data_IF_031954894336
#
_entry.id   IF_031954894336
#
_cell.length_a   1.000
_cell.length_b   1.000
_cell.length_c   1.000
_cell.angle_alpha   90.00
_cell.angle_beta   90.00
_cell.angle_gamma   90.00
#
_symmetry.space_group_name_H-M   'P 1'
#
loop_
_entity.id
_entity.type
_entity.pdbx_description
1 polymer ?
#
# COMPACT_ATOMS: atom_id res chain seq x y z
N UNK A 1 -10.99 20.13 -29.17
CA UNK A 1 -10.61 20.61 -27.85
C UNK A 1 -11.42 19.51 -27.02
N UNK A 2 -10.91 18.76 -26.69
CA UNK A 2 -11.32 17.45 -25.87
C UNK A 2 -10.44 17.55 -24.68
N UNK A 3 -11.34 17.58 -23.55
CA UNK A 3 -10.55 17.89 -22.30
C UNK A 3 -10.93 16.51 -21.33
N UNK A 4 -10.22 15.90 -20.92
CA UNK A 4 -9.48 13.86 -21.25
C UNK A 4 -9.07 14.28 -19.60
N UNK A 5 -10.17 14.46 -18.51
CA UNK A 5 -10.33 14.14 -17.06
C UNK A 5 -9.63 12.95 -16.96
N UNK A 6 -8.59 13.37 -16.76
CA UNK A 6 -8.09 11.50 -15.87
C UNK A 6 -8.44 11.85 -13.99
N UNK A 7 -9.19 10.86 -13.80
CA UNK A 7 -9.82 10.66 -12.83
C UNK A 7 -8.81 9.93 -11.82
N UNK A 8 -7.60 10.57 -11.20
CA UNK A 8 -6.65 9.87 -10.47
C UNK A 8 -7.59 8.96 -9.07
N UNK A 9 -7.47 7.96 -9.19
CA UNK A 9 -8.01 6.82 -8.17
C UNK A 9 -7.30 6.76 -6.86
N UNK A 10 -7.24 8.14 -6.02
CA UNK A 10 -7.04 7.89 -4.82
C UNK A 10 -7.53 7.02 -3.68
N UNK A 11 -6.93 6.35 -3.37
CA UNK A 11 -7.18 5.63 -1.98
C UNK A 11 -8.26 5.93 -1.24
N UNK A 12 -9.42 6.53 -1.24
CA UNK A 12 -10.00 7.30 -0.29
C UNK A 12 -10.27 6.54 0.92
N UNK A 13 -9.35 6.98 1.76
CA UNK A 13 -9.65 7.13 3.26
C UNK A 13 -11.08 8.05 3.33
N UNK A 14 -11.51 7.29 4.06
CA UNK A 14 -13.41 7.78 4.33
C UNK A 14 -12.93 8.94 5.56
N UNK A 15 -13.44 9.82 5.39
CA UNK A 15 -13.37 10.96 6.12
C UNK A 15 -14.86 10.72 7.13
N UNK A 16 -14.86 10.28 8.39
CA UNK A 16 -16.22 10.06 8.88
C UNK A 16 -15.75 11.39 10.32
N UNK A 17 -16.77 12.34 9.98
CA UNK A 17 -17.19 12.83 10.61
C UNK A 17 -18.41 12.46 11.26
N UNK A 18 -18.34 11.95 12.17
CA UNK A 18 -19.21 11.60 12.77
C UNK A 18 -19.89 11.74 14.11
N UNK A 19 -19.66 12.43 14.97
CA UNK A 19 -20.09 12.94 16.53
C UNK A 19 -21.80 12.21 16.54
N UNK A 20 -21.48 10.70 17.42
CA UNK A 20 -22.61 10.27 17.89
C UNK A 20 -21.70 9.83 19.56
N UNK A 21 -22.76 10.34 20.55
CA UNK A 21 -22.31 10.23 21.78
C UNK A 21 -23.33 9.05 22.39
N UNK A 22 -22.90 7.73 22.31
CA UNK A 22 -23.62 6.49 22.43
C UNK A 22 -22.72 6.39 24.01
N UNK A 23 -22.98 6.80 25.27
CA UNK A 23 -22.88 6.53 26.51
C UNK A 23 -23.49 4.93 26.21
N UNK A 24 -22.27 3.76 26.57
CA UNK A 24 -22.45 2.54 26.79
C UNK A 24 -22.05 2.05 28.01
N UNK A 25 -22.05 1.47 29.08
CA UNK A 25 -21.77 1.36 30.84
C UNK A 25 -20.66 0.91 31.20
N UNK A 26 -19.94 1.07 31.67
CA UNK A 26 -19.19 0.80 32.66
C UNK A 26 -18.88 -0.92 32.59
N UNK A 27 -17.80 -0.81 31.72
CA UNK A 27 -16.86 -2.26 31.57
C UNK A 27 -15.96 -1.25 32.11
N UNK A 28 -15.23 -2.25 33.56
CA UNK A 28 -13.58 -1.81 33.39
C UNK A 28 -12.51 -1.75 32.19
N UNK A 29 -12.54 -0.15 31.76
CA UNK A 29 -11.86 0.07 30.15
C UNK A 29 -10.60 -0.90 30.35
N UNK A 30 -10.06 -1.67 30.16
CA UNK A 30 -8.37 -2.40 29.74
C UNK A 30 -8.31 -0.80 29.05
N UNK A 31 -7.62 0.38 29.70
CA UNK A 31 -7.10 1.83 28.56
C UNK A 31 -6.38 1.41 27.47
N UNK A 32 -6.66 1.69 26.34
CA UNK A 32 -6.29 1.61 24.97
C UNK A 32 -4.46 2.04 25.34
N UNK A 33 -3.79 0.75 25.18
CA UNK A 33 -2.85 0.49 25.13
C UNK A 33 -1.24 1.65 24.97
N UNK A 34 -2.21 2.61 23.63
CA UNK A 34 -1.04 3.18 22.80
C UNK A 34 -1.27 4.68 24.24
N UNK A 35 -2.20 4.75 25.27
CA UNK A 35 -2.23 5.41 25.84
C UNK A 35 -1.88 5.33 27.26
N UNK A 36 -1.39 4.26 28.01
CA UNK A 36 -0.95 3.36 28.56
C UNK A 36 0.50 3.21 28.78
N UNK A 37 1.10 2.56 27.17
CA UNK A 37 2.68 2.37 27.56
C UNK A 37 3.22 3.56 27.14
N UNK A 38 4.56 3.05 27.10
CA UNK A 38 5.27 4.37 26.55
C UNK A 38 5.75 4.20 24.98
N UNK A 39 5.39 5.64 24.43
CA UNK A 39 5.70 5.47 22.99
C UNK A 39 6.61 4.44 21.90
N UNK A 40 7.55 3.90 22.62
CA UNK A 40 8.40 3.27 22.22
C UNK A 40 8.06 1.56 22.17
N UNK A 41 7.13 1.13 22.94
CA UNK A 41 6.66 -0.20 23.60
C UNK A 41 5.26 -0.40 22.50
N UNK A 42 5.18 0.92 22.27
CA UNK A 42 3.93 1.60 21.34
C UNK A 42 4.13 1.17 19.31
N UNK A 43 4.96 1.59 19.78
CA UNK A 43 5.78 1.53 17.72
C UNK A 43 6.71 0.23 17.85
N UNK A 44 6.82 -0.86 19.11
CA UNK A 44 7.47 -1.40 18.78
C UNK A 44 6.35 -2.85 18.51
N UNK A 45 5.02 -2.56 18.75
CA UNK A 45 3.90 -3.34 19.11
C UNK A 45 3.61 -3.37 17.42
N UNK A 46 3.17 -1.90 16.81
CA UNK A 46 2.90 -1.54 15.82
C UNK A 46 3.82 -1.72 14.47
N UNK A 47 5.34 -2.21 14.55
CA UNK A 47 6.57 -2.64 14.05
C UNK A 47 5.95 -4.27 13.53
N UNK A 48 5.83 -4.83 14.16
CA UNK A 48 5.23 -5.99 14.12
C UNK A 48 4.12 -6.68 13.47
N UNK A 49 3.71 -5.30 12.59
CA UNK A 49 2.33 -5.31 11.61
C UNK A 49 2.72 -5.50 10.69
N UNK A 50 1.80 -6.45 9.37
CA UNK A 50 1.99 -6.33 8.22
C UNK A 50 1.57 -4.86 7.71
N UNK A 51 1.33 -4.50 6.37
CA UNK A 51 0.65 -3.32 6.07
C UNK A 51 -0.94 -3.20 6.26
N UNK A 52 -1.39 -3.92 5.76
CA UNK A 52 -3.03 -4.26 5.88
C UNK A 52 -3.08 -3.91 7.26
N UNK A 53 -2.49 -5.09 8.35
CA UNK A 53 -2.84 -4.77 9.67
C UNK A 53 -2.52 -3.79 10.61
N UNK A 54 -1.64 -2.60 9.64
CA UNK A 54 -1.39 -1.46 10.49
C UNK A 54 -2.11 -0.08 9.73
N UNK A 55 -2.71 -0.70 8.46
CA UNK A 55 -4.05 -0.02 7.93
C UNK A 55 -4.98 -0.11 8.56
N UNK A 56 -5.27 -1.30 8.85
CA UNK A 56 -6.23 -1.16 9.72
C UNK A 56 -6.22 -0.74 11.29
N UNK A 57 -5.44 -0.96 12.16
CA UNK A 57 -4.63 -0.67 13.26
C UNK A 57 -5.13 1.16 13.21
N UNK A 58 -4.96 1.86 12.31
CA UNK A 58 -4.63 3.46 12.24
C UNK A 58 -6.27 3.55 12.16
N UNK A 59 -7.53 2.39 11.27
CA UNK A 59 -8.42 3.03 11.47
C UNK A 59 -9.53 2.56 12.91
N UNK A 60 -8.77 2.06 13.81
CA UNK A 60 -9.47 1.39 15.38
C UNK A 60 -9.86 2.30 16.09
N UNK A 61 -9.04 3.42 16.31
CA UNK A 61 -9.28 4.61 16.82
C UNK A 61 -8.43 5.66 16.52
N UNK A 62 -9.11 7.08 17.35
CA UNK A 62 -8.21 7.99 16.72
C UNK A 62 -6.73 8.28 17.30
N UNK A 63 -6.57 7.65 18.84
CA UNK A 63 -5.54 7.80 19.36
C UNK A 63 -4.44 6.52 18.70
N UNK A 64 -4.12 5.54 17.82
CA UNK A 64 -4.35 4.87 17.35
C UNK A 64 -3.60 5.42 16.23
N UNK A 65 -4.46 5.74 15.20
CA UNK A 65 -4.58 6.72 13.96
C UNK A 65 -3.23 7.88 14.25
N UNK A 66 -3.58 8.63 15.29
CA UNK A 66 -2.36 9.64 15.64
C UNK A 66 -1.15 8.59 16.20
N UNK A 67 -1.01 7.73 16.10
CA UNK A 67 0.26 7.17 17.07
C UNK A 67 0.64 6.29 15.36
N UNK A 68 0.45 5.82 14.89
CA UNK A 68 0.97 5.69 13.54
C UNK A 68 1.57 6.09 12.96
N UNK A 69 0.71 7.42 12.44
CA UNK A 69 0.25 8.50 11.42
C UNK A 69 1.84 9.54 11.89
N UNK A 70 2.04 9.45 13.17
CA UNK A 70 3.54 10.28 13.76
C UNK A 70 4.66 9.26 13.36
N UNK A 71 4.75 8.19 13.36
CA UNK A 71 6.04 7.38 13.49
C UNK A 71 5.76 7.03 12.34
N UNK A 72 6.57 8.04 11.26
CA UNK A 72 6.79 7.79 9.51
C UNK A 72 7.41 6.43 9.76
N UNK A 73 8.82 6.05 10.49
CA UNK A 73 9.56 5.39 10.63
C UNK A 73 8.78 3.58 10.27
N UNK A 74 7.72 3.78 10.94
CA UNK A 74 6.76 2.23 10.91
C UNK A 74 6.34 2.26 9.62
N UNK A 75 6.19 2.82 8.53
CA UNK A 75 6.17 2.84 6.89
C UNK A 75 7.25 2.45 6.10
N UNK A 76 8.91 2.64 6.59
CA UNK A 76 10.19 2.53 6.03
C UNK A 76 10.19 1.36 5.69
N UNK A 77 9.93 0.06 6.07
CA UNK A 77 10.09 -1.81 6.05
C UNK A 77 9.30 -2.00 5.06
N UNK A 78 7.89 -1.21 4.57
CA UNK A 78 7.11 -1.68 3.95
C UNK A 78 7.29 -1.30 2.58
N UNK A 79 8.06 0.46 2.66
CA UNK A 79 8.55 0.95 1.55
C UNK A 79 9.67 0.30 1.15
N UNK A 80 10.24 -0.28 1.73
CA UNK A 80 11.82 -1.21 1.48
C UNK A 80 11.29 -2.53 0.62
N UNK A 81 10.22 -3.00 1.01
CA UNK A 81 9.57 -4.20 -0.09
C UNK A 81 9.12 -3.97 -0.58
N UNK A 82 8.50 -3.11 -0.77
CA UNK A 82 7.99 -2.16 -2.32
C UNK A 82 9.22 -1.61 -3.29
N UNK A 83 10.25 -1.34 -2.76
CA UNK A 83 11.38 -0.49 -3.45
C UNK A 83 12.11 -1.81 -4.04
N UNK A 84 11.98 -2.99 -3.79
CA UNK A 84 12.46 -4.45 -4.51
C UNK A 84 11.97 -4.53 -5.51
N UNK A 85 10.41 -4.07 -6.13
CA UNK A 85 9.97 -4.37 -6.81
C UNK A 85 10.09 -2.51 -8.01
N UNK A 86 9.72 -2.04 -7.60
CA UNK A 86 10.11 0.12 -7.96
C UNK A 86 10.83 0.40 -7.42
N UNK A 87 12.20 -0.10 -7.70
CA UNK A 87 13.03 1.11 -7.37
C UNK A 87 13.27 2.26 -7.71
N UNK A 88 12.92 2.56 -9.07
CA UNK A 88 13.39 3.70 -9.38
C UNK A 88 12.28 5.25 -8.81
N UNK A 89 10.96 4.64 -9.34
CA UNK A 89 10.26 5.35 -8.58
C UNK A 89 9.96 5.50 -6.77
N UNK A 90 10.56 4.74 -5.82
CA UNK A 90 10.71 5.08 -5.09
C UNK A 90 11.83 5.43 -4.38
N UNK A 91 12.79 5.99 -4.84
CA UNK A 91 14.39 6.26 -5.24
C UNK A 91 14.58 8.07 -5.47
N UNK A 92 13.29 8.03 -6.63
CA UNK A 92 13.32 9.34 -7.00
C UNK A 92 12.09 9.98 -6.58
N UNK A 93 11.42 9.36 -5.39
CA UNK A 93 10.10 9.94 -4.28
C UNK A 93 10.67 10.52 -3.18
N UNK A 94 12.05 9.75 -2.77
CA UNK A 94 12.84 9.60 -1.85
C UNK A 94 13.63 11.33 -1.86
N UNK A 95 14.31 11.04 -2.93
CA UNK A 95 15.50 12.20 -3.16
C UNK A 95 14.14 13.60 -3.47
N UNK A 96 12.73 13.24 -4.22
CA UNK A 96 11.82 14.37 -3.81
C UNK A 96 11.45 14.63 -1.92
N UNK A 97 12.43 14.26 -0.88
CA UNK A 97 11.64 14.66 0.32
C UNK A 97 10.58 13.84 0.59
N UNK A 98 9.89 13.03 0.62
CA UNK A 98 8.41 12.67 0.67
C UNK A 98 8.79 11.97 2.12
N UNK A 99 7.89 11.69 3.04
CA UNK A 99 7.77 10.68 3.64
C UNK A 99 7.76 9.55 3.47
N UNK A 100 8.08 8.43 4.34
CA UNK A 100 7.97 7.26 3.94
C UNK A 100 6.49 6.13 3.85
N UNK A 101 5.36 7.05 4.59
CA UNK A 101 4.12 7.09 4.66
C UNK A 101 3.37 7.47 3.38
N UNK A 102 4.09 8.25 2.61
CA UNK A 102 3.59 8.95 1.13
C UNK A 102 3.90 8.63 0.34
N UNK A 103 5.50 7.95 0.50
CA UNK A 103 5.94 6.89 -1.07
C UNK A 103 5.16 6.19 -0.97
N UNK A 104 5.30 5.43 0.33
CA UNK A 104 4.22 4.02 0.33
C UNK A 104 2.87 4.03 -0.35
N UNK A 105 2.26 5.00 0.06
CA UNK A 105 0.84 5.43 -0.43
C UNK A 105 0.58 5.63 -1.98
N UNK A 106 1.51 6.54 -2.64
CA UNK A 106 2.14 6.43 -4.04
C UNK A 106 2.36 5.40 -4.55
N UNK A 107 3.09 3.99 -4.39
CA UNK A 107 3.91 3.20 -4.75
C UNK A 107 2.88 1.84 -4.60
N UNK A 108 2.18 2.11 -3.91
CA UNK A 108 2.32 0.32 -2.91
C UNK A 108 1.17 -0.35 -4.10
N UNK A 109 0.24 0.38 -5.03
CA UNK A 109 -0.41 -0.61 -5.83
C UNK A 109 0.46 -0.70 -7.02
N UNK A 110 1.22 0.13 -7.21
CA UNK A 110 2.13 0.25 -8.37
C UNK A 110 2.94 -1.19 -8.14
N UNK A 111 3.59 -1.36 -7.35
CA UNK A 111 4.35 -2.78 -6.99
C UNK A 111 3.72 -3.60 -6.62
N UNK A 112 2.32 -4.10 -6.21
CA UNK A 112 1.87 -4.94 -6.53
C UNK A 112 0.81 -5.24 -8.10
N UNK A 113 0.73 -4.60 -8.72
CA UNK A 113 0.49 -4.80 -10.09
C UNK A 113 1.64 -5.32 -10.73
N UNK A 114 2.87 -4.85 -10.91
CA UNK A 114 4.36 -4.65 -11.85
C UNK A 114 4.58 -5.98 -10.84
N UNK A 115 4.63 -6.30 -9.80
CA UNK A 115 4.93 -7.76 -9.49
C UNK A 115 4.06 -9.11 -9.63
N UNK A 116 3.16 -8.55 -9.61
CA UNK A 116 1.86 -9.71 -10.06
C UNK A 116 2.56 -9.96 -10.96
N UNK A 117 2.43 -9.24 -12.39
CA UNK A 117 2.90 -9.22 -13.62
C UNK A 117 4.49 -9.94 -13.61
N UNK A 118 5.48 -9.54 -13.36
CA UNK A 118 7.03 -10.04 -12.96
C UNK A 118 6.67 -11.86 -12.84
N UNK A 119 5.91 -12.12 -11.42
CA UNK A 119 5.53 -13.18 -11.32
C UNK A 119 4.84 -14.46 -12.01
N UNK A 120 4.62 -14.39 -13.35
CA UNK A 120 3.76 -14.43 -13.86
C UNK A 120 2.47 -15.02 -13.75
N UNK A 121 1.80 -13.94 -13.03
CA UNK A 121 0.12 -14.14 -12.38
C UNK A 121 -0.68 -14.46 -13.48
N UNK A 122 -0.11 -13.75 -14.37
CA UNK A 122 -1.22 -13.51 -15.50
C UNK A 122 -0.91 -14.06 -16.98
N UNK A 123 0.02 -15.01 -16.83
CA UNK A 123 1.05 -15.66 -18.50
C UNK A 123 -0.16 -16.41 -18.76
N UNK A 124 -1.10 -16.98 -18.01
CA UNK A 124 -2.00 -17.82 -18.65
C UNK A 124 -3.11 -17.54 -18.99
N UNK A 125 -3.48 -15.88 -18.91
CA UNK A 125 -5.17 -15.81 -18.87
C UNK A 125 -5.25 -15.66 -20.30
N UNK A 126 -6.09 -16.46 -20.87
CA UNK A 126 -6.26 -16.65 -22.15
C UNK A 126 -7.59 -16.08 -22.93
N UNK A 127 -8.56 -15.72 -22.14
CA UNK A 127 -9.81 -14.71 -22.38
C UNK A 127 -10.08 -13.09 -21.50
N UNK A 128 -10.31 -12.39 -21.89
CA UNK A 128 -10.45 -10.93 -21.44
C UNK A 128 -11.34 -11.40 -19.94
N UNK A 129 -12.40 -11.96 -20.42
CA UNK A 129 -13.41 -12.24 -19.09
C UNK A 129 -12.88 -13.10 -17.89
N UNK A 130 -11.59 -13.42 -17.77
CA UNK A 130 -10.75 -14.27 -17.11
C UNK A 130 -10.02 -12.70 -15.85
N UNK A 131 -9.75 -11.85 -16.76
CA UNK A 131 -9.06 -10.88 -16.07
C UNK A 131 -9.80 -10.08 -15.06
N UNK A 132 -8.70 -10.00 -14.05
CA UNK A 132 -9.20 -9.63 -12.67
C UNK A 132 -9.02 -7.92 -12.43
N UNK A 133 -10.00 -7.81 -11.90
CA UNK A 133 -10.33 -5.96 -12.22
C UNK A 133 -9.89 -5.08 -11.91
N UNK A 134 -8.04 -5.45 -10.86
CA UNK A 134 -7.42 -4.69 -10.45
C UNK A 134 -6.28 -4.71 -11.63
N UNK A 135 -6.08 -5.48 -12.24
CA UNK A 135 -5.12 -5.99 -13.59
C UNK A 135 -4.02 -4.55 -13.84
N UNK A 136 -4.54 -3.82 -14.10
CA UNK A 136 -3.94 -2.54 -14.82
C UNK A 136 -3.93 -1.26 -13.66
N UNK A 137 -2.30 -0.58 -13.79
CA UNK A 137 -2.32 0.84 -13.23
C UNK A 137 -1.45 1.74 -14.28
N UNK A 138 -1.27 2.79 -14.24
CA UNK A 138 -0.44 3.62 -14.69
C UNK A 138 0.76 3.34 -14.28
N UNK A 139 1.80 2.38 -15.45
CA UNK A 139 3.04 2.19 -15.26
C UNK A 139 3.66 3.00 -16.24
N UNK A 140 5.09 3.23 -16.17
CA UNK A 140 6.05 3.77 -17.18
C UNK A 140 6.37 2.78 -18.13
N UNK A 141 6.71 3.21 -19.52
CA UNK A 141 6.96 2.42 -20.48
C UNK A 141 8.31 1.50 -20.50
N UNK A 142 8.62 1.44 -19.46
CA UNK A 142 10.27 0.76 -18.89
C UNK A 142 9.95 -0.17 -18.18
N UNK A 143 8.94 0.13 -17.22
CA UNK A 143 8.23 -0.78 -16.87
C UNK A 143 7.61 -2.49 -17.41
N UNK A 144 6.72 -1.75 -18.30
CA UNK A 144 5.95 -2.48 -19.36
C UNK A 144 6.31 -3.38 -19.96
N UNK A 145 8.17 -2.45 -20.97
CA UNK A 145 9.14 -3.32 -21.43
C UNK A 145 9.66 -4.44 -20.15
N UNK A 146 10.26 -4.30 -18.88
CA UNK A 146 10.44 -5.13 -18.11
C UNK A 146 9.43 -6.30 -18.24
N UNK A 147 8.00 -6.08 -18.37
CA UNK A 147 7.30 -7.22 -18.02
C UNK A 147 6.79 -7.69 -19.13
N UNK A 148 7.09 -7.50 -20.36
CA UNK A 148 7.23 -7.85 -21.46
C UNK A 148 8.03 -8.82 -21.87
N UNK A 149 9.33 -8.44 -21.54
CA UNK A 149 10.90 -9.42 -21.50
C UNK A 149 10.06 -10.38 -20.79
N UNK A 150 9.72 -10.72 -19.47
CA UNK A 150 9.76 -11.40 -18.40
C UNK A 150 9.16 -12.40 -18.92
N UNK A 151 7.67 -12.05 -19.63
CA UNK A 151 6.73 -12.91 -20.63
C UNK A 151 7.09 -13.68 -21.67
N UNK A 152 8.14 -12.96 -22.30
CA UNK A 152 8.81 -13.53 -23.50
C UNK A 152 9.63 -14.64 -23.34
N UNK A 153 10.54 -14.24 -21.89
CA UNK A 153 11.44 -15.55 -21.57
C UNK A 153 10.55 -16.69 -21.18
N UNK A 154 9.33 -16.40 -20.50
CA UNK A 154 8.48 -17.73 -20.11
C UNK A 154 8.14 -18.26 -21.44
N UNK A 155 7.45 -17.78 -22.06
CA UNK A 155 6.87 -18.21 -23.92
C UNK A 155 8.21 -19.10 -24.16
N UNK A 156 9.46 -18.66 -24.52
CA UNK A 156 10.32 -19.27 -24.74
C UNK A 156 11.04 -20.79 -23.87
N UNK A 157 10.76 -20.73 -22.35
CA UNK A 157 10.73 -21.74 -22.05
C UNK A 157 9.90 -22.69 -21.77
N UNK A 158 8.71 -22.92 -21.82
CA UNK A 158 7.43 -23.44 -22.26
C UNK A 158 7.31 -24.45 -23.89
N UNK A 159 8.18 -23.56 -24.52
CA UNK A 159 9.07 -24.35 -26.34
C UNK A 159 9.63 -25.32 -25.96
N UNK A 160 10.40 -25.49 -24.99
CA UNK A 160 11.30 -26.37 -24.83
C UNK A 160 11.09 -27.79 -24.01
#
# INVERSE_FOLDING_TARGET
MTDTSMRNSTLKIPSTENSADAEFGSTTSLGNFVELLPPEVTYKIFSQLDIHSLCRASETSWSWNRAIKNHDALWKPHCLTARAVCQREIDDDIKSGYTWRVILLRNYQKSKVKHAWLSGRYSNIRSPANLPEKLMCPLDADTWGEILDAELEREVEKSQ
#
